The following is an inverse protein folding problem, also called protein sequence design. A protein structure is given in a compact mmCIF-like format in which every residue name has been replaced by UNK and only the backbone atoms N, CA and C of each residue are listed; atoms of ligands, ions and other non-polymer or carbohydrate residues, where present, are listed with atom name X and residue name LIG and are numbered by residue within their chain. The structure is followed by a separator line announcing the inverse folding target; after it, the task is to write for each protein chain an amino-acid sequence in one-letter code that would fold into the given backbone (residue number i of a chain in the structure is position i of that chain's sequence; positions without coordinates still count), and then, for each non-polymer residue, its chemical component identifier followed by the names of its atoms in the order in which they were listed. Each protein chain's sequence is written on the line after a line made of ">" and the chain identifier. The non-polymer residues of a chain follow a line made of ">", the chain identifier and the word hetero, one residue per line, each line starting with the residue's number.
data_IF_874798282443
#
_entry.id   IF_874798282443
#
_cell.length_a   1.000
_cell.length_b   1.000
_cell.length_c   1.000
_cell.angle_alpha   90.00
_cell.angle_beta   90.00
_cell.angle_gamma   90.00
#
_symmetry.space_group_name_H-M   'P 1'
#
loop_
_entity.id
_entity.type
_entity.pdbx_description
1 polymer ?
#
# COMPACT_ATOMS: atom_id res chain seq x y z
N UNK A 1 -16.07 47.57 20.24
CA UNK A 1 -15.90 46.11 19.97
C UNK A 1 -15.27 45.49 19.12
N UNK A 2 -14.35 45.03 19.23
CA UNK A 2 -13.31 43.90 18.05
C UNK A 2 -13.50 43.09 17.95
N UNK A 3 -14.18 42.51 16.59
CA UNK A 3 -14.32 40.94 16.43
C UNK A 3 -12.65 40.49 16.28
N UNK A 4 -12.32 39.47 17.35
CA UNK A 4 -11.19 38.53 16.97
C UNK A 4 -11.71 37.34 16.23
N UNK A 5 -11.62 37.17 14.81
CA UNK A 5 -11.85 36.25 14.17
C UNK A 5 -10.46 35.16 14.60
N UNK A 6 -10.69 33.99 14.47
CA UNK A 6 -9.84 33.03 15.32
C UNK A 6 -10.25 32.43 13.86
N UNK A 7 -9.09 31.73 13.08
CA UNK A 7 -8.73 31.25 11.97
C UNK A 7 -8.18 29.89 12.77
N UNK A 8 -8.91 28.67 12.19
CA UNK A 8 -8.80 27.28 12.83
C UNK A 8 -8.14 26.91 11.54
N UNK A 9 -6.24 26.54 11.26
CA UNK A 9 -6.12 25.82 10.72
C UNK A 9 -6.05 24.10 11.25
N UNK A 10 -7.00 23.34 10.51
CA UNK A 10 -6.66 21.97 10.96
C UNK A 10 -6.16 21.79 9.66
N UNK A 11 -5.00 21.37 10.24
CA UNK A 11 -3.69 20.44 9.32
C UNK A 11 -4.36 18.74 9.85
N UNK A 12 -4.95 18.27 8.18
CA UNK A 12 -5.09 16.75 8.42
C UNK A 12 -3.57 16.37 8.48
N UNK A 13 -3.69 15.36 9.30
CA UNK A 13 -3.13 14.59 9.07
C UNK A 13 -2.88 13.21 9.17
N UNK A 14 -2.89 12.60 7.39
CA UNK A 14 -2.77 11.87 7.30
C UNK A 14 -1.78 9.97 7.59
N UNK A 15 -2.89 9.23 8.33
CA UNK A 15 -2.22 8.27 9.32
C UNK A 15 -1.59 7.26 8.07
N UNK A 16 -0.46 7.38 7.71
CA UNK A 16 -0.01 5.60 6.57
C UNK A 16 -0.04 4.76 7.69
N UNK A 17 -0.36 3.86 7.13
CA UNK A 17 -0.43 2.45 8.32
C UNK A 17 0.26 1.60 7.50
N UNK A 18 1.06 0.74 8.44
CA UNK A 18 2.49 -0.05 7.47
C UNK A 18 1.71 -1.63 8.10
N UNK A 19 1.40 -2.41 7.13
CA UNK A 19 1.31 -3.97 7.65
C UNK A 19 2.28 -4.67 6.56
N UNK A 20 2.24 -5.94 7.10
CA UNK A 20 3.20 -6.74 6.89
C UNK A 20 2.88 -8.37 6.24
N UNK A 21 3.07 -8.74 5.28
CA UNK A 21 2.25 -10.08 4.09
C UNK A 21 3.55 -11.14 4.09
N UNK A 22 3.21 -11.99 4.66
CA UNK A 22 4.31 -13.13 4.51
C UNK A 22 3.64 -14.18 3.56
N UNK A 23 4.87 -15.10 3.08
CA UNK A 23 3.91 -15.85 2.20
C UNK A 23 3.44 -17.14 2.88
N UNK A 24 4.30 -17.21 3.95
CA UNK A 24 4.19 -18.58 5.03
C UNK A 24 2.54 -18.17 5.41
N UNK A 25 1.91 -17.09 5.78
CA UNK A 25 0.60 -16.62 6.23
C UNK A 25 -0.56 -16.08 5.24
N UNK A 26 -0.17 -15.80 4.36
CA UNK A 26 -0.80 -14.77 3.31
C UNK A 26 -0.69 -15.55 1.80
N UNK A 27 -2.21 -15.69 1.64
CA UNK A 27 -2.11 -16.28 0.28
C UNK A 27 -2.07 -15.23 -0.93
N UNK A 28 -2.04 -13.92 -0.69
CA UNK A 28 -1.88 -13.11 -1.60
C UNK A 28 -0.16 -13.01 -1.94
N UNK A 29 1.02 -13.55 -1.42
CA UNK A 29 2.26 -13.47 -1.75
C UNK A 29 2.51 -14.97 -2.24
N UNK A 30 3.06 -14.70 -3.22
CA UNK A 30 3.62 -16.56 -4.08
C UNK A 30 4.94 -15.55 -4.69
N UNK A 31 6.14 -16.46 -4.04
CA UNK A 31 7.23 -16.73 -5.14
C UNK A 31 7.65 -17.84 -5.59
N UNK A 32 7.90 -18.19 -6.79
CA UNK A 32 7.87 -19.21 -7.61
C UNK A 32 9.89 -18.44 -8.34
N UNK A 33 10.56 -19.55 -8.60
CA UNK A 33 12.08 -19.76 -9.35
C UNK A 33 12.70 -18.18 -8.63
N UNK A 34 12.31 -17.30 -7.88
CA UNK A 34 13.11 -15.93 -7.35
C UNK A 34 12.31 -14.73 -7.65
N UNK A 35 11.15 -15.52 -8.15
CA UNK A 35 10.09 -13.87 -9.05
C UNK A 35 9.14 -13.73 -8.00
N UNK A 36 8.74 -12.92 -7.40
CA UNK A 36 7.91 -12.92 -6.41
C UNK A 36 6.60 -11.88 -7.12
N UNK A 37 5.30 -12.66 -6.58
CA UNK A 37 3.71 -11.74 -7.05
C UNK A 37 2.91 -11.08 -5.69
N UNK A 38 2.85 -10.28 -5.56
CA UNK A 38 1.98 -9.69 -4.69
C UNK A 38 0.87 -9.66 -4.80
N UNK A 39 -0.37 -9.93 -4.95
CA UNK A 39 -1.85 -9.79 -5.44
C UNK A 39 -1.74 -9.69 -7.20
N UNK A 40 -1.10 -10.26 -7.85
CA UNK A 40 -0.65 -10.44 -9.04
C UNK A 40 0.16 -9.82 -9.97
N UNK A 41 0.84 -8.78 -9.21
CA UNK A 41 1.97 -8.15 -9.42
C UNK A 41 3.48 -8.27 -8.93
N UNK A 42 4.00 -7.98 -10.27
CA UNK A 42 5.73 -8.61 -9.73
C UNK A 42 6.09 -7.48 -8.44
N UNK A 43 6.66 -8.13 -7.45
CA UNK A 43 7.54 -7.37 -6.30
C UNK A 43 9.40 -7.60 -6.45
N UNK A 44 9.80 -6.84 -6.67
CA UNK A 44 11.24 -6.69 -6.64
C UNK A 44 11.69 -6.23 -5.30
N UNK A 45 12.88 -7.04 -4.89
CA UNK A 45 13.54 -6.73 -3.60
C UNK A 45 13.83 -5.25 -3.67
N UNK A 46 13.43 -4.50 -2.46
CA UNK A 46 13.87 -2.70 -2.38
C UNK A 46 13.94 -1.96 -3.58
N UNK A 47 12.70 -2.31 -4.91
CA UNK A 47 11.84 -1.90 -5.34
C UNK A 47 10.67 -1.51 -5.06
N UNK A 48 10.06 -0.35 -4.26
CA UNK A 48 8.59 -0.31 -4.69
C UNK A 48 7.98 -0.03 -5.45
N UNK A 49 6.79 -0.19 -5.05
CA UNK A 49 5.37 -0.17 -6.10
C UNK A 49 4.22 0.71 -5.66
N UNK A 50 3.81 1.71 -6.60
CA UNK A 50 3.37 2.63 -5.60
C UNK A 50 1.67 2.60 -6.58
N UNK A 51 0.91 2.20 -5.63
CA UNK A 51 -0.68 1.93 -6.15
C UNK A 51 -1.67 2.76 -5.84
N UNK A 52 -2.65 2.86 -7.13
CA UNK A 52 -3.88 3.97 -6.93
C UNK A 52 -5.01 2.93 -6.24
N UNK A 53 -5.28 1.97 -6.83
CA UNK A 53 -6.55 1.08 -5.97
C UNK A 53 -5.76 -0.38 -5.72
N UNK A 54 -5.89 -0.82 -3.90
CA UNK A 54 -5.88 -0.11 -2.90
C UNK A 54 -4.50 1.08 -3.17
N UNK A 55 -4.84 2.21 -2.24
CA UNK A 55 -4.01 3.65 -2.59
C UNK A 55 -2.60 2.60 -1.48
N UNK A 56 -1.70 2.20 -2.16
CA UNK A 56 -0.86 1.75 -1.57
C UNK A 56 0.52 1.59 -1.89
N UNK A 57 1.69 1.86 -0.87
CA UNK A 57 2.67 1.85 -1.51
C UNK A 57 3.63 0.02 -1.13
N UNK A 58 4.04 -0.72 -2.15
CA UNK A 58 4.43 -1.73 -1.73
C UNK A 58 6.00 -2.08 -1.42
N UNK A 59 6.52 -2.66 -0.66
CA UNK A 59 7.71 -2.90 -0.30
C UNK A 59 8.58 -4.58 -0.25
N UNK A 60 8.71 -4.99 -1.04
CA UNK A 60 9.47 -6.22 -0.46
C UNK A 60 10.65 -6.03 0.03
N UNK A 61 10.76 -6.46 1.09
CA UNK A 61 12.38 -6.44 1.89
C UNK A 61 13.11 -7.95 1.87
N UNK A 62 14.13 -7.92 1.65
CA UNK A 62 15.14 -9.28 1.92
C UNK A 62 14.63 -9.66 3.18
N UNK A 63 14.17 -10.94 3.49
CA UNK A 63 13.48 -11.58 4.64
C UNK A 63 14.56 -12.88 4.76
N UNK A 64 15.58 -13.03 6.01
CA UNK A 64 16.27 -14.62 5.56
C UNK A 64 15.31 -15.28 5.64
N UNK A 65 14.07 -15.95 6.46
CA UNK A 65 13.50 -16.59 6.66
C UNK A 65 12.27 -17.00 5.64
N UNK A 66 11.71 -16.25 5.29
CA UNK A 66 10.45 -16.38 3.88
C UNK A 66 10.00 -14.60 3.37
N UNK A 67 9.43 -14.69 2.19
CA UNK A 67 9.42 -13.60 1.26
C UNK A 67 8.76 -13.06 2.43
N UNK A 68 8.32 -11.46 2.09
CA UNK A 68 8.14 -10.42 2.91
C UNK A 68 7.43 -9.49 2.23
N UNK A 69 6.24 -8.83 1.96
CA UNK A 69 5.83 -7.74 1.20
C UNK A 69 5.49 -6.74 2.63
N UNK A 70 6.07 -5.35 2.64
CA UNK A 70 5.31 -4.00 3.74
C UNK A 70 4.28 -3.48 2.59
N UNK A 71 3.54 -3.42 3.31
CA UNK A 71 2.36 -2.41 3.05
C UNK A 71 1.86 -0.88 3.24
N UNK A 72 2.48 -0.10 3.20
CA UNK A 72 1.86 1.34 3.47
C UNK A 72 0.32 1.59 2.55
N UNK A 73 -0.86 2.08 3.49
CA UNK A 73 -2.14 2.66 2.87
C UNK A 73 -2.38 3.67 3.88
N UNK A 74 -2.87 3.92 2.73
CA UNK A 74 -4.23 5.29 3.62
C UNK A 74 -4.95 4.98 4.41
N UNK A 75 -5.64 3.92 3.80
CA UNK A 75 -6.75 3.15 4.67
C UNK A 75 -6.83 1.87 5.66
N UNK A 76 -6.99 1.64 6.48
CA UNK A 76 -7.48 0.55 7.07
C UNK A 76 -8.18 -0.55 6.02
N UNK A 77 -7.95 -1.25 4.39
CA UNK A 77 -8.53 -2.43 4.25
C UNK A 77 -8.15 -3.67 4.07
N UNK A 78 -8.44 -4.09 4.86
CA UNK A 78 -8.39 -5.92 4.59
C UNK A 78 -8.75 -6.15 3.19
N UNK A 79 -7.57 -6.17 2.29
CA UNK A 79 -8.28 -6.59 0.81
C UNK A 79 -7.65 -7.85 1.07
N UNK A 80 -8.38 -9.24 0.81
CA UNK A 80 -8.06 -10.42 -0.07
C UNK A 80 -7.68 -10.42 -1.08
N UNK A 81 -6.61 -11.10 -1.52
CA UNK A 81 -6.33 -11.82 -2.78
C UNK A 81 -7.58 -12.38 -3.30
N UNK A 82 -8.43 -13.31 -2.73
CA UNK A 82 -9.86 -13.26 -3.33
C UNK A 82 -10.79 -12.59 -3.75
N UNK A 83 -10.69 -11.14 -3.28
CA UNK A 83 -11.60 -10.32 -3.54
C UNK A 83 -11.07 -9.19 -4.58
N UNK A 84 -9.85 -9.12 -5.07
CA UNK A 84 -9.08 -8.44 -5.91
C UNK A 84 -9.34 -9.22 -7.30
N UNK A 85 -9.75 -8.44 -8.49
CA UNK A 85 -9.40 -8.96 -9.60
C UNK A 85 -7.77 -9.01 -9.98
N UNK A 86 -7.79 -10.10 -10.96
CA UNK A 86 -6.17 -10.64 -11.50
C UNK A 86 -5.77 -9.50 -11.77
N UNK A 87 -6.36 -8.43 -12.19
CA UNK A 87 -5.76 -7.11 -12.49
C UNK A 87 -6.66 -5.80 -12.00
N UNK A 88 -5.59 -5.01 -12.16
CA UNK A 88 -6.48 -3.66 -11.01
C UNK A 88 -6.14 -2.49 -12.17
N UNK A 89 -6.90 -2.08 -12.93
CA UNK A 89 -6.29 -0.53 -14.08
C UNK A 89 -5.75 -0.03 -12.78
N UNK A 90 -4.42 0.88 -12.95
CA UNK A 90 -4.16 1.72 -12.44
C UNK A 90 -3.84 2.94 -12.96
N UNK A 91 -4.27 4.42 -12.14
CA UNK A 91 -3.93 5.74 -12.90
C UNK A 91 -2.55 5.99 -12.50
N UNK A 92 -1.76 6.08 -13.16
CA UNK A 92 0.03 6.70 -12.70
C UNK A 92 0.09 7.87 -12.68
N UNK A 93 -1.46 8.70 -12.99
CA UNK A 93 -1.00 10.20 -12.47
C UNK A 93 -1.36 10.20 -10.69
N UNK A 94 -2.23 9.17 -10.72
CA UNK A 94 -2.42 9.08 -8.83
C UNK A 94 -2.07 7.82 -8.05
N UNK A 95 -1.35 7.74 -8.35
CA UNK A 95 -0.43 6.31 -7.52
C UNK A 95 -0.54 6.85 -6.34
N UNK A 96 0.47 6.40 -5.33
CA UNK A 96 0.38 6.63 -3.74
C UNK A 96 1.74 7.02 -3.83
N UNK A 97 1.64 8.12 -3.05
CA UNK A 97 0.83 9.16 -1.85
C UNK A 97 0.32 10.01 -2.74
N UNK A 98 -0.45 9.84 -3.54
CA UNK A 98 -0.78 11.29 -4.21
C UNK A 98 -2.33 10.85 -4.28
N UNK A 99 -2.74 9.81 -4.41
CA UNK A 99 -3.98 8.80 -3.74
C UNK A 99 -4.51 9.21 -2.43
N UNK A 100 -3.50 9.37 -1.34
CA UNK A 100 -4.44 9.32 -0.29
C UNK A 100 -5.19 11.04 0.01
N UNK A 101 -4.90 11.71 -0.59
CA UNK A 101 -5.58 13.51 -0.40
C UNK A 101 -7.26 13.72 -0.65
N UNK A 102 -7.86 12.09 -0.28
CA UNK A 102 -9.46 12.51 -0.43
C UNK A 102 -10.42 12.85 0.41
#
# INVERSE_FOLDING_TARGET
>A
MKKVSVLLFVFGVEVAIATRFSMMRDESLHCQDGECFFRGYEVKVGVPVDMENPCEEWNRQKSVQYPEVFVKGCDVKIVSERTLPKHIDQNESNLWPRCCQK
#
